data_IF_919117984628
#
_entry.id   IF_919117984628
#
_cell.length_a   1.000
_cell.length_b   1.000
_cell.length_c   1.000
_cell.angle_alpha   90.00
_cell.angle_beta   90.00
_cell.angle_gamma   90.00
#
_symmetry.space_group_name_H-M   'P 1'
#
loop_
_entity.id
_entity.type
_entity.pdbx_description
1 polymer ?
#
# COMPACT_ATOMS: atom_id res chain seq x y z
N UNK A 1 -13.05 1.27 -11.06
CA UNK A 1 -14.86 2.17 -11.47
C UNK A 1 -14.35 3.43 -10.28
N UNK A 2 -14.37 3.41 -9.14
CA UNK A 2 -14.45 4.43 -8.46
C UNK A 2 -13.10 4.96 -8.01
N UNK A 3 -12.37 4.04 -8.14
CA UNK A 3 -10.34 4.47 -7.87
C UNK A 3 -10.18 5.40 -9.16
N UNK A 4 -10.49 4.84 -10.67
CA UNK A 4 -10.51 5.57 -11.63
C UNK A 4 -11.29 7.24 -11.46
N UNK A 5 -12.56 7.09 -11.17
CA UNK A 5 -12.82 8.28 -10.33
C UNK A 5 -12.42 9.42 -9.97
N UNK A 6 -11.47 8.89 -8.90
CA UNK A 6 -10.76 9.43 -8.02
C UNK A 6 -9.76 9.91 -9.02
N UNK A 7 -8.76 9.31 -9.77
CA UNK A 7 -8.03 10.23 -10.31
C UNK A 7 -8.12 10.81 -11.36
N UNK A 8 -9.11 10.52 -11.83
CA UNK A 8 -9.20 11.83 -13.30
C UNK A 8 -10.15 12.44 -12.60
N UNK A 9 -10.37 12.86 -11.53
CA UNK A 9 -11.56 14.13 -10.83
C UNK A 9 -9.95 15.00 -10.09
N UNK A 10 -9.35 14.20 -9.59
CA UNK A 10 -8.12 14.79 -9.30
C UNK A 10 -7.39 15.23 -10.70
N UNK A 11 -7.06 15.11 -11.32
CA UNK A 11 -6.31 15.59 -12.46
C UNK A 11 -7.14 16.55 -13.62
N UNK A 12 -8.32 16.53 -13.25
CA UNK A 12 -8.81 17.75 -13.79
C UNK A 12 -8.90 19.49 -13.39
N UNK A 13 -8.39 19.03 -12.10
CA UNK A 13 -8.02 20.27 -11.14
C UNK A 13 -6.95 20.64 -11.42
N UNK A 14 -7.10 21.90 -11.86
CA UNK A 14 -5.78 22.66 -12.46
C UNK A 14 -4.22 22.86 -11.19
N UNK A 15 -4.60 22.36 -10.48
CA UNK A 15 -3.24 22.36 -8.71
C UNK A 15 -3.10 21.01 -8.72
N UNK A 16 -3.45 20.12 -9.65
CA UNK A 16 -3.24 18.84 -9.44
C UNK A 16 -2.66 18.05 -11.14
N UNK A 17 -1.26 17.92 -11.32
CA UNK A 17 -0.50 17.93 -12.40
C UNK A 17 -0.70 16.23 -13.19
N UNK A 18 -0.57 15.13 -11.53
CA UNK A 18 -0.15 14.34 -11.57
C UNK A 18 -1.16 13.40 -10.62
N UNK A 19 -1.31 12.15 -10.28
CA UNK A 19 -1.76 11.54 -9.34
C UNK A 19 -2.17 10.10 -9.78
N UNK A 20 -1.28 9.11 -8.53
CA UNK A 20 -1.64 7.92 -8.18
C UNK A 20 -2.31 7.22 -7.02
N UNK A 21 -2.65 6.21 -7.04
CA UNK A 21 -3.45 5.47 -5.54
C UNK A 21 -3.08 4.10 -5.71
N UNK A 22 -2.82 4.30 -4.46
CA UNK A 22 -2.17 2.81 -3.52
C UNK A 22 -3.06 2.59 -2.49
N UNK A 23 -3.83 1.14 -3.02
CA UNK A 23 -4.55 0.85 -2.08
C UNK A 23 -4.25 -1.13 -1.86
N UNK A 24 -4.19 -0.86 -0.50
CA UNK A 24 -3.86 -2.42 0.25
C UNK A 24 -5.04 -2.68 0.98
N UNK A 25 -4.61 -3.94 1.52
CA UNK A 25 -5.32 -4.44 2.74
C UNK A 25 -5.58 -3.19 4.70
N UNK A 26 -4.02 -2.59 4.16
CA UNK A 26 -3.41 -2.43 5.45
C UNK A 26 -3.11 -0.19 5.13
N UNK A 27 -3.54 0.02 4.12
CA UNK A 27 -3.23 1.25 4.01
C UNK A 27 -3.74 2.03 2.76
N UNK A 28 -4.50 3.25 2.53
CA UNK A 28 -4.90 3.80 1.37
C UNK A 28 -4.04 5.03 1.18
N UNK A 29 -3.21 5.19 0.19
CA UNK A 29 -2.13 6.60 -0.43
C UNK A 29 -2.38 7.15 -1.75
N UNK A 30 -2.52 8.17 -1.42
CA UNK A 30 -2.79 9.11 -2.94
C UNK A 30 -1.40 9.71 -3.15
N UNK A 31 -0.86 9.61 -4.07
CA UNK A 31 0.28 10.61 -4.85
C UNK A 31 0.31 11.16 -5.65
N UNK A 32 0.62 12.74 -5.25
CA UNK A 32 -0.09 14.00 -6.59
C UNK A 32 1.45 14.41 -6.50
N UNK A 33 1.47 15.37 -7.96
CA UNK A 33 2.16 15.84 -8.01
C UNK A 33 1.68 17.38 -8.34
N UNK A 34 2.27 18.38 -8.12
CA UNK A 34 1.57 19.66 -7.79
C UNK A 34 2.90 20.63 -9.00
N UNK A 35 1.93 21.62 -9.37
CA UNK A 35 3.38 22.95 -9.89
C UNK A 35 3.25 23.73 -8.46
N UNK A 36 4.52 24.36 -8.11
CA UNK A 36 5.18 25.12 -7.62
C UNK A 36 4.17 25.95 -6.54
N UNK A 37 4.62 26.59 -5.52
CA UNK A 37 3.54 27.64 -4.55
C UNK A 37 1.87 26.85 -4.26
N UNK A 38 1.58 25.70 -4.14
CA UNK A 38 0.44 25.66 -3.67
C UNK A 38 0.50 25.17 -2.24
N UNK A 39 -0.19 25.27 -1.71
CA UNK A 39 -0.75 24.94 0.09
C UNK A 39 -1.10 23.35 -0.09
N UNK A 40 -0.53 23.42 0.83
CA UNK A 40 -0.49 21.43 1.09
C UNK A 40 -1.99 21.34 1.91
N UNK A 41 -2.53 22.56 2.28
CA UNK A 41 -3.85 22.83 3.21
C UNK A 41 -4.94 22.50 2.12
N UNK A 42 -4.37 22.92 1.18
CA UNK A 42 -5.80 23.18 -0.12
C UNK A 42 -6.01 22.05 -0.72
N UNK A 43 -4.61 21.59 -0.62
CA UNK A 43 -4.45 20.51 -1.98
C UNK A 43 -5.47 19.28 -0.70
N UNK A 44 -5.04 19.09 0.38
CA UNK A 44 -5.33 17.88 1.27
C UNK A 44 -6.94 18.47 1.65
N UNK A 45 -7.64 19.24 1.67
CA UNK A 45 -8.73 19.73 1.43
C UNK A 45 -9.43 19.44 0.22
N UNK A 46 -8.86 19.32 -0.92
CA UNK A 46 -9.84 19.23 -2.22
C UNK A 46 -9.41 17.27 -2.82
N UNK A 47 -8.67 16.73 -1.82
CA UNK A 47 -8.36 15.37 -1.74
C UNK A 47 -9.62 14.88 -0.93
N UNK A 48 -9.67 15.09 0.24
CA UNK A 48 -11.08 14.94 1.19
C UNK A 48 -12.35 15.51 0.24
N UNK A 49 -12.54 16.67 -0.55
CA UNK A 49 -13.24 17.10 -1.13
C UNK A 49 -13.95 15.85 -2.23
N UNK A 50 -13.01 15.21 -3.19
CA UNK A 50 -12.85 14.29 -4.32
C UNK A 50 -13.72 13.08 -3.82
N UNK A 51 -12.65 12.70 -2.64
CA UNK A 51 -13.13 11.35 -1.47
C UNK A 51 -14.80 11.08 -1.50
N UNK A 52 -15.14 12.42 -0.46
CA UNK A 52 -16.56 12.54 -0.18
C UNK A 52 -17.86 12.09 -1.68
N UNK A 53 -17.26 13.24 -2.44
CA UNK A 53 -17.94 13.25 -3.99
C UNK A 53 -18.13 11.58 -3.97
N UNK A 54 -16.89 10.58 -3.74
CA UNK A 54 -17.23 9.45 -4.90
C UNK A 54 -17.81 8.94 -3.68
N UNK A 55 -17.29 8.54 -2.87
CA UNK A 55 -17.63 7.67 -1.38
C UNK A 55 -19.34 8.10 -1.42
N UNK A 56 -19.78 9.31 -1.46
CA UNK A 56 -21.20 9.34 -1.00
C UNK A 56 -21.68 9.89 -0.08
N UNK A 57 -20.51 9.84 1.04
CA UNK A 57 -20.90 10.24 2.41
C UNK A 57 -19.58 11.05 3.03
N UNK A 58 -20.20 11.93 3.96
CA UNK A 58 -19.13 13.08 4.92
C UNK A 58 -17.69 12.17 5.63
N UNK A 59 -16.90 12.44 5.22
CA UNK A 59 -15.96 11.71 6.03
C UNK A 59 -15.32 12.86 7.15
N UNK A 60 -16.44 12.94 8.01
CA UNK A 60 -16.18 13.95 9.24
C UNK A 60 -15.12 13.50 10.08
N UNK A 61 -13.83 14.59 10.50
CA UNK A 61 -12.71 13.67 11.04
C UNK A 61 -11.50 12.69 10.04
N UNK A 62 -12.02 12.57 9.14
CA UNK A 62 -10.78 11.87 8.31
C UNK A 62 -9.63 12.82 8.12
N UNK A 63 -9.65 13.64 8.49
CA UNK A 63 -8.71 14.49 8.69
C UNK A 63 -6.99 14.55 9.45
N UNK A 64 -7.66 14.30 10.76
CA UNK A 64 -7.39 14.02 11.81
C UNK A 64 -6.38 12.58 11.48
N UNK A 65 -6.51 11.68 11.03
CA UNK A 65 -6.46 10.51 10.84
C UNK A 65 -5.21 10.59 9.34
N UNK A 66 -5.09 11.43 8.85
CA UNK A 66 -4.11 11.40 7.78
C UNK A 66 -2.99 12.01 8.20
N UNK A 67 -1.58 11.20 7.32
CA UNK A 67 -1.01 11.40 7.48
C UNK A 67 -0.15 12.09 6.18
N UNK A 68 0.44 12.90 5.76
CA UNK A 68 0.86 14.08 4.89
C UNK A 68 2.38 14.10 4.98
N UNK A 69 2.89 13.45 3.68
CA UNK A 69 4.32 13.93 3.37
C UNK A 69 4.68 14.36 1.79
N UNK A 70 5.68 15.84 2.14
CA UNK A 70 6.00 16.49 1.25
C UNK A 70 7.27 16.55 0.59
N UNK A 71 7.48 16.38 -0.47
CA UNK A 71 9.00 16.69 -1.02
C UNK A 71 9.93 15.41 -1.22
N UNK A 72 10.68 15.98 -0.21
CA UNK A 72 11.74 14.80 0.36
C UNK A 72 11.15 13.78 0.88
N UNK A 73 10.20 13.83 1.60
CA UNK A 73 9.30 13.08 2.85
C UNK A 73 8.23 12.66 1.99
N UNK A 74 7.95 12.31 1.24
CA UNK A 74 6.82 11.80 0.29
C UNK A 74 7.93 11.12 -0.60
N UNK A 75 8.78 10.75 -1.10
CA UNK A 75 9.76 10.12 -1.60
C UNK A 75 10.32 9.26 -0.82
N UNK A 76 11.07 9.99 0.00
CA UNK A 76 11.64 8.58 1.20
C UNK A 76 10.61 8.01 1.55
N UNK A 77 9.06 7.97 1.61
CA UNK A 77 8.16 6.96 2.08
C UNK A 77 7.75 6.50 1.29
N UNK A 78 7.45 6.65 0.07
CA UNK A 78 7.46 5.55 -1.04
C UNK A 78 8.66 4.78 -1.04
N UNK A 79 9.71 4.75 -0.88
CA UNK A 79 11.25 4.22 -0.98
C UNK A 79 10.61 2.65 -0.03
N UNK A 80 10.69 3.64 1.15
CA UNK A 80 10.17 2.64 1.93
C UNK A 80 9.32 1.55 1.97
N UNK A 81 7.92 2.23 1.67
CA UNK A 81 6.87 1.32 1.52
C UNK A 81 6.85 0.08 0.12
N UNK A 82 7.45 0.78 -0.70
CA UNK A 82 7.95 -0.44 -1.80
C UNK A 82 8.97 -1.22 -1.33
N UNK A 83 9.89 -1.18 -0.58
CA UNK A 83 10.80 -2.23 0.09
C UNK A 83 10.68 -2.81 1.25
N UNK A 84 9.29 -2.61 1.90
CA UNK A 84 8.46 -3.44 2.76
C UNK A 84 8.81 -3.00 4.27
N UNK A 85 9.54 -1.70 3.97
CA UNK A 85 9.91 -1.41 5.52
C UNK A 85 8.97 -1.10 6.44
N UNK A 86 8.15 -0.19 5.72
CA UNK A 86 6.74 0.79 6.31
C UNK A 86 5.56 -0.56 6.00
N UNK A 87 5.47 -2.08 6.39
CA UNK A 87 5.06 -2.61 6.27
C UNK A 87 4.64 -3.77 7.78
N UNK A 88 3.25 -3.74 8.04
CA UNK A 88 3.17 -4.55 9.35
C UNK A 88 4.32 -6.46 9.29
N UNK A 89 4.49 -6.57 8.26
CA UNK A 89 5.07 -7.96 7.86
C UNK A 89 6.49 -6.92 7.56
N UNK A 90 7.62 -7.01 8.08
CA UNK A 90 8.86 -6.27 6.91
C UNK A 90 9.35 -7.29 6.11
N UNK A 91 9.41 -6.49 5.03
CA UNK A 91 9.96 -6.88 3.80
C UNK A 91 8.89 -8.31 3.06
N UNK A 92 7.68 -8.26 3.33
CA UNK A 92 6.81 -9.02 2.85
C UNK A 92 6.70 -8.39 1.16
N UNK A 93 7.00 -9.15 0.53
CA UNK A 93 6.73 -9.27 -1.25
C UNK A 93 5.60 -8.86 -2.17
N UNK A 94 4.50 -8.69 -1.42
CA UNK A 94 3.43 -8.28 -1.84
C UNK A 94 3.39 -6.55 -2.45
N UNK A 95 3.88 -6.07 -1.09
CA UNK A 95 3.78 -4.71 -1.43
C UNK A 95 4.42 -3.50 -2.62
N UNK A 96 5.22 -4.39 -3.14
CA UNK A 96 6.18 -3.77 -4.39
C UNK A 96 5.52 -4.82 -5.54
N UNK A 97 4.61 -5.57 -5.74
CA UNK A 97 3.58 -5.83 -6.67
C UNK A 97 2.55 -5.06 -6.78
N UNK A 98 2.17 -4.26 -5.54
CA UNK A 98 0.70 -3.32 -5.51
C UNK A 98 1.40 -1.76 -5.94
N UNK A 99 2.77 -1.44 -5.67
CA UNK A 99 2.99 -0.17 -5.68
C UNK A 99 3.67 -0.24 -7.25
N UNK A 100 3.68 -1.69 -8.10
CA UNK A 100 4.00 -1.55 -9.74
C UNK A 100 2.56 -1.55 -10.41
N UNK A 101 1.56 -2.29 -9.61
CA UNK A 101 0.23 -2.45 -10.22
C UNK A 101 -0.40 -0.90 -9.81
N UNK A 102 -0.30 0.21 -9.00
CA UNK A 102 -0.90 1.45 -8.88
C UNK A 102 -0.41 2.38 -9.50
N UNK A 103 1.18 2.54 -10.24
CA UNK A 103 1.28 3.42 -11.35
C UNK A 103 1.12 2.55 -12.68
N UNK A 104 1.21 1.23 -13.01
CA UNK A 104 0.33 1.33 -14.14
C UNK A 104 -0.96 1.31 -14.45
N UNK A 105 -1.61 1.54 -12.99
CA UNK A 105 -2.84 1.58 -13.59
C UNK A 105 -3.47 3.10 -13.73
N UNK A 106 -2.55 4.07 -12.39
CA UNK A 106 -2.39 5.62 -13.18
C UNK A 106 -1.72 5.95 -14.53
N UNK A 107 -1.46 5.22 -15.17
CA UNK A 107 -1.27 5.36 -16.40
C UNK A 107 -2.14 5.19 -17.66
N UNK A 108 -2.98 3.89 -17.30
CA UNK A 108 -3.88 3.54 -18.40
C UNK A 108 -5.30 4.77 -17.92
N UNK A 109 -5.50 5.61 -16.44
CA UNK A 109 -6.13 6.63 -16.26
C UNK A 109 -5.66 7.78 -17.18
N UNK A 110 -4.27 7.73 -17.55
CA UNK A 110 -3.75 8.94 -18.29
C UNK A 110 -3.38 10.03 -17.08
N UNK A 111 -3.38 9.73 -15.94
CA UNK A 111 -3.19 10.29 -14.61
C UNK A 111 -1.33 10.14 -13.92
N UNK A 112 -0.52 9.71 -15.09
CA UNK A 112 0.66 9.46 -14.07
C UNK A 112 1.48 9.81 -15.18
N UNK A 113 2.43 10.98 -14.79
CA UNK A 113 3.13 11.83 -16.17
C UNK A 113 4.60 11.69 -15.68
N UNK A 114 5.66 12.48 -15.80
CA UNK A 114 7.18 12.40 -15.69
C UNK A 114 7.43 12.09 -14.21
N UNK A 115 6.69 13.06 -13.39
CA UNK A 115 7.14 12.87 -12.05
C UNK A 115 6.94 11.69 -11.23
N UNK A 116 5.83 10.73 -11.29
CA UNK A 116 5.20 10.63 -10.76
C UNK A 116 5.63 9.03 -11.23
N UNK A 117 6.18 8.45 -12.75
CA UNK A 117 6.68 7.64 -13.67
C UNK A 117 7.88 7.08 -12.89
N UNK A 118 8.63 8.27 -12.90
CA UNK A 118 10.41 8.44 -12.50
C UNK A 118 10.34 7.82 -11.12
N UNK A 119 9.26 8.63 -10.12
CA UNK A 119 9.45 8.22 -8.58
C UNK A 119 9.03 6.69 -8.41
N UNK A 120 7.92 6.19 -8.99
CA UNK A 120 7.14 4.92 -8.84
C UNK A 120 8.21 3.73 -9.33
N UNK A 121 9.25 4.62 -10.66
CA UNK A 121 9.95 3.64 -10.89
C UNK A 121 11.73 3.19 -10.42
N UNK A 122 11.65 4.40 -9.94
CA UNK A 122 13.49 4.49 -9.13
C UNK A 122 12.81 3.90 -7.70
N UNK A 123 11.40 3.88 -7.08
CA UNK A 123 11.22 3.23 -5.54
C UNK A 123 11.35 1.72 -5.53
N UNK A 124 10.34 1.10 -6.92
CA UNK A 124 10.35 -0.15 -7.18
C UNK A 124 11.80 -0.92 -7.63
N UNK A 125 13.18 0.13 -8.27
CA UNK A 125 14.62 -0.29 -8.17
C UNK A 125 15.24 -0.61 -7.22
N UNK A 126 15.11 0.16 -6.65
CA UNK A 126 15.75 0.31 -5.25
C UNK A 126 15.16 -0.43 -4.05
N UNK A 127 13.56 -0.74 -4.20
CA UNK A 127 13.27 -1.67 -3.18
C UNK A 127 13.63 -3.09 -4.18
N UNK A 128 13.96 -3.36 -5.32
CA UNK A 128 14.26 -4.90 -5.65
C UNK A 128 15.54 -5.03 -5.08
N UNK A 129 16.82 -3.40 -5.40
CA UNK A 129 18.11 -3.99 -4.66
C UNK A 129 18.38 -4.10 -3.37
N UNK A 130 17.36 -3.52 -2.58
CA UNK A 130 17.30 -3.61 -1.02
C UNK A 130 16.95 -5.50 -0.73
N UNK A 131 16.05 -5.82 -1.06
CA UNK A 131 15.47 -7.16 -1.55
C UNK A 131 16.44 -8.01 -1.64
N UNK A 132 17.50 -7.79 -3.10
CA UNK A 132 18.51 -8.45 -3.13
C UNK A 132 19.87 -8.70 -2.54
N UNK A 133 20.35 -7.52 -1.78
CA UNK A 133 21.44 -7.31 -1.28
C UNK A 133 21.27 -7.51 0.22
N UNK A 134 20.35 -7.34 0.82
CA UNK A 134 20.10 -7.58 2.16
C UNK A 134 18.92 -8.59 2.30
N UNK A 135 18.73 -9.50 3.86
CA UNK A 135 18.02 -10.73 4.04
C UNK A 135 16.85 -10.33 4.71
N UNK A 136 16.37 -8.77 4.17
CA UNK A 136 14.86 -8.69 4.21
C UNK A 136 13.51 -9.49 4.01
N UNK A 137 13.59 -9.78 2.86
CA UNK A 137 12.93 -10.79 2.43
C UNK A 137 12.77 -12.41 2.61
N UNK A 138 14.67 -12.24 3.21
CA UNK A 138 14.46 -14.46 3.35
C UNK A 138 14.24 -14.80 4.32
N UNK A 139 13.41 -14.14 5.36
CA UNK A 139 13.32 -14.72 6.60
C UNK A 139 11.00 -15.24 6.50
N UNK A 140 10.72 -14.64 5.07
CA UNK A 140 9.61 -15.39 4.15
C UNK A 140 8.34 -15.89 5.26
N UNK A 141 8.21 -14.81 6.28
CA UNK A 141 7.24 -14.43 6.87
C UNK A 141 6.39 -13.91 6.75
N UNK A 142 5.28 -14.70 6.04
CA UNK A 142 3.90 -14.16 6.21
C UNK A 142 3.12 -14.21 7.18
N UNK A 143 2.30 -13.30 6.53
CA UNK A 143 0.91 -12.72 8.47
C UNK A 143 0.63 -14.37 8.25
N UNK A 144 0.16 -15.56 7.83
CA UNK A 144 -0.06 -16.69 8.16
C UNK A 144 0.92 -17.69 8.95
N UNK A 145 2.18 -17.49 8.49
CA UNK A 145 3.03 -17.79 9.45
C UNK A 145 3.35 -17.33 11.11
N UNK A 146 3.47 -16.03 10.86
CA UNK A 146 3.30 -15.02 11.73
C UNK A 146 1.88 -15.59 12.95
N UNK A 147 1.10 -15.64 12.16
CA UNK A 147 -0.60 -16.17 12.93
C UNK A 147 0.02 -17.49 13.96
N UNK A 148 0.05 -18.37 13.20
CA UNK A 148 0.58 -19.72 13.28
C UNK A 148 1.75 -20.17 14.48
N UNK A 149 3.08 -19.06 14.26
CA UNK A 149 3.66 -18.76 15.93
C UNK A 149 2.99 -18.39 16.89
N UNK A 150 2.22 -17.56 16.41
CA UNK A 150 1.57 -16.68 17.88
C UNK A 150 0.54 -17.68 18.53
N UNK A 151 0.19 -18.95 17.72
CA UNK A 151 -0.28 -19.50 18.44
C UNK A 151 0.05 -20.50 18.88
N UNK A 152 1.34 -21.19 18.62
CA UNK A 152 1.78 -22.08 18.82
C UNK A 152 2.82 -21.96 20.24
N UNK A 153 2.89 -20.21 20.47
CA UNK A 153 3.30 -19.03 21.51
C UNK A 153 2.39 -19.86 22.81
N UNK A 154 1.30 -19.69 22.42
CA UNK A 154 0.27 -19.23 23.51
C UNK A 154 -0.26 -21.13 23.76
N UNK A 155 -0.08 -21.89 22.20
CA UNK A 155 -0.63 -23.34 23.11
C UNK A 155 0.65 -24.25 23.70
N UNK A 156 1.59 -23.88 23.26
CA UNK A 156 2.86 -24.37 23.71
C UNK A 156 3.34 -25.60 22.57
N UNK A 157 2.31 -26.18 21.85
CA UNK A 157 1.89 -27.36 21.31
C UNK A 157 1.14 -27.80 20.48
N UNK A 158 1.06 -28.08 19.13
CA UNK A 158 0.14 -27.96 18.03
C UNK A 158 -0.39 -29.64 18.64
N UNK A 159 0.46 -30.67 18.80
CA UNK A 159 -0.45 -32.10 19.51
C UNK A 159 -1.72 -31.78 20.03
N UNK A 160 -2.39 -33.01 19.45
CA UNK A 160 -3.66 -33.66 19.58
C UNK A 160 -4.39 -32.09 19.31
N UNK A 161 -3.84 -31.01 19.05
CA UNK A 161 -5.14 -29.65 18.36
C UNK A 161 -5.78 -30.04 17.34
N UNK A 162 -6.43 -29.65 17.06
CA UNK A 162 -7.84 -29.40 16.10
C UNK A 162 -8.05 -27.83 15.34
N UNK A 163 -7.57 -27.95 14.34
CA UNK A 163 -7.15 -26.47 13.68
C UNK A 163 -8.71 -26.63 12.77
N UNK A 164 -9.12 -25.70 12.49
CA UNK A 164 -10.23 -25.21 11.63
C UNK A 164 -10.19 -23.93 10.81
N UNK A 165 -9.79 -24.02 9.76
CA UNK A 165 -9.73 -22.74 8.46
C UNK A 165 -10.67 -22.21 8.04
N UNK A 166 -11.33 -21.20 8.19
CA UNK A 166 -12.75 -20.66 7.32
C UNK A 166 -11.66 -19.77 6.36
N UNK A 167 -12.55 -20.38 5.11
CA UNK A 167 -11.56 -19.55 3.82
C UNK A 167 -10.49 -20.11 3.59
N UNK A 168 -10.26 -21.40 3.66
CA UNK A 168 -9.27 -22.43 3.01
C UNK A 168 -8.92 -21.69 1.60
N UNK A 169 -9.68 -22.07 0.97
CA UNK A 169 -9.70 -21.71 -0.43
C UNK A 169 -9.39 -20.44 -1.21
N UNK A 170 -9.55 -19.52 0.05
CA UNK A 170 -8.47 -18.27 -0.64
C UNK A 170 -7.33 -18.07 -0.10
N UNK A 171 -6.22 -17.12 -0.54
CA UNK A 171 -4.77 -16.63 -0.71
C UNK A 171 -4.33 -17.02 0.32
N UNK A 172 -4.75 -16.12 1.43
CA UNK A 172 -4.55 -16.31 2.52
C UNK A 172 -4.80 -17.79 3.28
N UNK A 173 -5.87 -18.35 3.46
CA UNK A 173 -6.37 -19.57 3.36
C UNK A 173 -5.63 -20.78 3.51
N UNK A 174 -5.10 -20.92 2.36
CA UNK A 174 -4.21 -21.77 1.62
C UNK A 174 -2.84 -21.81 2.26
N UNK A 175 -2.12 -20.35 1.95
CA UNK A 175 -0.95 -20.26 2.89
C UNK A 175 -1.42 -20.68 4.56
N UNK A 176 -2.30 -20.94 5.10
CA UNK A 176 -1.98 -21.05 6.44
C UNK A 176 -2.02 -22.39 6.46
N UNK A 177 -3.01 -23.18 5.64
CA UNK A 177 -3.14 -24.13 5.53
C UNK A 177 -1.68 -25.22 5.03
N UNK A 178 -1.11 -24.88 4.01
CA UNK A 178 -0.12 -24.95 4.06
C UNK A 178 1.27 -25.31 5.19
N UNK A 179 0.98 -23.86 5.49
CA UNK A 179 2.19 -23.62 6.71
C UNK A 179 1.59 -24.89 7.65
N UNK A 180 0.49 -24.85 8.51
CA UNK A 180 -0.06 -25.69 9.35
C UNK A 180 0.28 -27.03 9.09
N UNK A 181 0.02 -27.35 8.00
CA UNK A 181 0.74 -29.00 7.83
C UNK A 181 1.72 -29.40 7.63
N UNK A 182 2.73 -28.24 7.92
CA UNK A 182 4.37 -28.49 8.26
C UNK A 182 4.85 -28.37 9.44
N UNK A 183 3.77 -28.07 10.57
CA UNK A 183 4.08 -28.84 12.23
C UNK A 183 3.87 -29.73 12.55
#
# INVERSE_FOLDING_TARGET
EEKERLLKSLCNEEIIDEAAVLITCNRTEIYISTGKDKSTGSIINLILEKCEEIIGHTMENLRDYLLCYTGKGAVSHIYKVSAGLDSMVIGEDQILGQVKDAIEFARECNTAGLYLNTLFRDAVTEAKKIKTETLISKSGVSTATLALRAAKDVLLSFDEKKLLIIGASGKIGNIVLKNALSY
#
